data_IF_819621264127
#
_entry.id   IF_819621264127
#
_cell.length_a   1.000
_cell.length_b   1.000
_cell.length_c   1.000
_cell.angle_alpha   90.00
_cell.angle_beta   90.00
_cell.angle_gamma   90.00
#
_symmetry.space_group_name_H-M   'P 1'
#
loop_
_entity.id
_entity.type
_entity.pdbx_description
1 polymer ?
#
# COMPACT_ATOMS: atom_id res chain seq x y z
N UNK A 1 33.24 50.51 -23.79
CA UNK A 1 32.06 49.69 -23.39
C UNK A 1 32.41 48.32 -22.14
N UNK A 2 32.57 48.93 -20.95
CA UNK A 2 33.10 48.12 -19.94
C UNK A 2 31.54 47.01 -19.42
N UNK A 3 31.97 45.74 -19.73
CA UNK A 3 30.53 44.73 -19.45
C UNK A 3 31.06 43.82 -18.37
N UNK A 4 31.01 44.26 -17.27
CA UNK A 4 30.32 43.81 -15.75
C UNK A 4 30.16 42.55 -15.55
N UNK A 5 30.56 41.31 -15.39
CA UNK A 5 29.54 40.18 -15.31
C UNK A 5 29.55 39.82 -14.24
N UNK A 6 28.53 40.56 -13.40
CA UNK A 6 27.75 40.08 -12.32
C UNK A 6 27.57 38.68 -12.24
N UNK A 7 29.10 38.04 -11.82
CA UNK A 7 28.89 36.46 -11.26
C UNK A 7 28.33 36.25 -10.10
N UNK A 8 26.83 35.78 -10.64
CA UNK A 8 25.56 35.43 -9.45
C UNK A 8 26.29 34.38 -8.53
N UNK A 9 26.42 34.92 -7.28
CA UNK A 9 26.98 33.92 -6.35
C UNK A 9 25.80 32.83 -5.98
N UNK A 10 26.30 31.63 -6.09
CA UNK A 10 25.72 30.20 -5.74
C UNK A 10 25.40 30.12 -4.49
N UNK A 11 24.56 30.68 -3.76
CA UNK A 11 23.87 29.74 -2.81
C UNK A 11 23.51 28.47 -2.46
N UNK A 12 23.67 27.64 -3.53
CA UNK A 12 23.33 25.94 -3.79
C UNK A 12 24.09 25.12 -3.49
N UNK A 13 24.88 25.01 -2.57
CA UNK A 13 25.91 24.44 -2.07
C UNK A 13 26.11 23.82 -0.83
N UNK A 14 25.06 24.31 0.56
CA UNK A 14 25.24 24.07 1.71
C UNK A 14 24.36 22.86 2.35
N UNK A 15 23.29 22.50 1.80
CA UNK A 15 22.53 21.87 1.54
C UNK A 15 22.63 20.15 1.12
N UNK A 16 24.06 19.52 1.17
CA UNK A 16 24.45 18.65 0.41
C UNK A 16 23.96 17.29 1.33
N UNK A 17 23.01 17.60 2.37
CA UNK A 17 22.65 16.04 3.08
C UNK A 17 21.13 16.06 4.32
N UNK A 18 20.43 17.42 3.53
CA UNK A 18 18.86 17.08 3.77
C UNK A 18 18.10 15.99 2.80
N UNK A 19 18.37 14.64 2.80
CA UNK A 19 17.89 13.68 2.13
C UNK A 19 16.49 13.73 2.53
N UNK A 20 15.39 13.26 1.40
CA UNK A 20 14.01 13.63 2.20
C UNK A 20 13.26 12.92 3.27
N UNK A 21 12.63 13.44 4.21
CA UNK A 21 12.24 12.78 5.36
C UNK A 21 12.83 13.38 6.50
N UNK A 22 12.87 12.15 7.45
CA UNK A 22 13.39 12.47 8.95
C UNK A 22 14.59 12.22 8.86
N UNK A 23 15.64 13.46 8.92
CA UNK A 23 17.47 12.67 8.87
C UNK A 23 17.72 12.20 10.05
N UNK A 24 18.51 10.45 10.26
CA UNK A 24 18.66 10.21 10.78
C UNK A 24 19.77 10.33 11.40
N UNK A 25 21.06 10.80 10.79
CA UNK A 25 22.46 11.40 10.36
C UNK A 25 23.02 12.14 9.94
N UNK A 26 24.32 13.33 10.20
CA UNK A 26 24.57 14.29 9.46
C UNK A 26 25.81 13.25 8.72
N UNK A 27 26.33 13.52 7.93
CA UNK A 27 27.36 12.77 6.58
C UNK A 27 28.70 13.14 7.14
N UNK A 28 28.81 14.05 8.44
CA UNK A 28 29.92 13.72 9.23
C UNK A 28 30.32 12.38 9.90
N UNK A 29 28.81 10.93 10.12
CA UNK A 29 28.81 10.51 10.98
C UNK A 29 28.05 10.76 12.26
N UNK A 30 27.86 11.51 12.29
CA UNK A 30 26.75 12.29 13.96
C UNK A 30 25.59 12.20 13.63
N UNK A 31 24.75 11.62 14.74
CA UNK A 31 23.56 11.61 15.15
C UNK A 31 22.46 12.59 14.68
N UNK A 32 21.62 12.52 13.87
CA UNK A 32 20.63 13.93 13.98
C UNK A 32 20.14 14.02 15.76
N UNK A 33 20.14 15.03 16.02
CA UNK A 33 19.27 15.73 16.93
C UNK A 33 18.23 16.25 16.64
N UNK A 34 17.36 16.46 17.27
CA UNK A 34 16.07 17.55 17.11
C UNK A 34 15.64 18.84 18.84
N UNK A 35 16.07 20.00 18.24
CA UNK A 35 16.87 20.89 19.15
C UNK A 35 15.47 22.35 18.78
N UNK A 36 14.77 22.99 19.84
CA UNK A 36 14.44 23.98 19.86
C UNK A 36 15.13 24.91 19.63
N UNK A 37 14.78 25.54 18.69
CA UNK A 37 15.08 27.33 18.16
C UNK A 37 15.07 27.97 19.45
N UNK A 38 16.04 28.68 19.92
CA UNK A 38 16.50 29.74 20.82
C UNK A 38 16.31 31.01 19.68
N UNK A 39 16.47 31.29 18.70
CA UNK A 39 16.72 32.16 18.35
C UNK A 39 15.43 33.25 17.47
N UNK A 40 15.71 34.17 18.07
CA UNK A 40 14.53 35.91 17.70
C UNK A 40 13.79 35.72 16.92
N UNK A 41 13.91 35.20 15.60
CA UNK A 41 13.57 35.43 14.28
C UNK A 41 12.72 34.12 14.02
N UNK A 42 13.02 32.82 15.04
CA UNK A 42 12.13 31.64 14.89
C UNK A 42 12.50 30.98 16.10
N UNK A 43 11.51 31.69 17.35
CA UNK A 43 11.26 30.71 18.43
C UNK A 43 10.33 29.68 18.59
N UNK A 44 10.99 28.56 19.45
CA UNK A 44 10.55 27.48 19.78
C UNK A 44 10.16 26.52 18.57
N UNK A 45 10.23 26.99 17.33
CA UNK A 45 10.61 25.78 16.23
C UNK A 45 11.51 24.74 16.28
N UNK A 46 10.89 23.83 16.14
CA UNK A 46 11.70 22.48 15.88
C UNK A 46 12.90 22.52 14.97
N UNK A 47 13.81 22.11 14.65
CA UNK A 47 14.80 21.44 13.32
C UNK A 47 16.04 20.61 14.04
N UNK A 48 15.93 19.63 13.14
CA UNK A 48 17.08 18.48 13.16
C UNK A 48 18.45 18.90 12.70
N UNK A 49 19.22 18.64 13.77
CA UNK A 49 20.91 19.44 13.65
C UNK A 49 21.77 18.28 14.04
N UNK A 50 22.78 18.17 13.62
CA UNK A 50 24.74 17.45 14.01
C UNK A 50 24.45 17.98 15.42
N UNK A 51 24.76 16.17 15.64
CA UNK A 51 25.52 16.61 17.47
C UNK A 51 26.61 17.58 17.84
N UNK A 52 27.22 17.56 16.88
CA UNK A 52 28.72 18.46 16.80
C UNK A 52 28.39 19.28 17.32
N UNK A 53 26.57 20.10 16.57
CA UNK A 53 26.02 21.87 17.11
C UNK A 53 26.26 22.26 15.22
N UNK A 54 25.85 23.40 15.37
CA UNK A 54 25.67 24.11 14.56
C UNK A 54 26.79 24.80 13.90
N UNK A 55 26.92 24.27 12.16
CA UNK A 55 28.11 24.57 11.32
C UNK A 55 27.46 24.94 10.14
N UNK A 56 28.01 25.86 9.05
CA UNK A 56 27.49 25.99 8.20
C UNK A 56 27.12 24.61 6.87
N UNK A 57 27.90 23.91 7.28
CA UNK A 57 28.22 22.44 6.62
C UNK A 57 27.40 21.44 6.96
N UNK A 58 27.04 21.72 7.76
CA UNK A 58 26.54 19.93 8.57
C UNK A 58 25.02 20.33 8.63
N UNK A 59 24.29 19.28 9.00
CA UNK A 59 23.05 19.38 9.26
C UNK A 59 22.03 20.09 9.61
N UNK A 60 21.03 20.54 8.99
CA UNK A 60 20.13 21.53 9.71
C UNK A 60 18.76 21.34 8.93
N UNK A 61 17.44 20.93 9.27
CA UNK A 61 16.36 20.60 8.34
C UNK A 61 15.59 20.82 9.34
N UNK A 62 14.42 21.79 9.12
CA UNK A 62 13.46 21.67 9.90
C UNK A 62 12.52 20.56 10.16
N UNK A 63 11.89 20.69 11.18
CA UNK A 63 11.09 18.97 12.06
C UNK A 63 9.83 19.05 11.13
N UNK A 64 9.01 20.27 10.75
CA UNK A 64 7.62 20.36 10.45
C UNK A 64 8.03 20.18 8.45
N UNK A 65 8.73 20.55 7.89
CA UNK A 65 9.45 20.02 6.37
C UNK A 65 9.41 18.47 6.40
N UNK A 66 10.28 17.97 7.13
CA UNK A 66 10.41 16.49 7.45
C UNK A 66 9.27 15.67 7.71
N UNK A 67 8.32 16.32 8.18
CA UNK A 67 6.93 15.71 8.41
C UNK A 67 6.54 15.57 7.49
N UNK A 68 6.67 16.94 7.11
CA UNK A 68 5.63 17.16 5.38
C UNK A 68 5.98 15.96 4.44
N UNK A 69 7.12 16.03 4.32
CA UNK A 69 7.80 14.92 3.12
C UNK A 69 7.16 13.49 3.56
N UNK A 70 7.34 13.18 4.67
CA UNK A 70 7.27 11.75 5.62
C UNK A 70 5.38 11.57 4.88
N UNK A 71 4.87 12.56 5.14
CA UNK A 71 3.20 12.69 4.97
C UNK A 71 3.03 12.41 3.46
N UNK A 72 3.61 13.24 3.06
CA UNK A 72 3.29 12.75 1.44
C UNK A 72 3.96 11.69 0.43
N UNK A 73 5.54 11.27 1.23
CA UNK A 73 5.23 9.79 0.70
C UNK A 73 4.45 8.52 1.29
N UNK A 74 3.89 8.65 2.52
CA UNK A 74 3.01 7.61 2.45
C UNK A 74 1.54 8.06 2.43
N UNK A 75 1.39 9.06 1.41
CA UNK A 75 -0.31 9.07 0.95
C UNK A 75 -0.13 8.57 -0.37
N UNK A 76 0.89 7.96 -1.76
CA UNK A 76 0.93 7.36 -2.54
C UNK A 76 0.65 5.43 -2.34
N UNK A 77 0.79 5.50 -0.96
CA UNK A 77 1.23 3.73 -0.43
C UNK A 77 -0.04 3.77 0.04
N UNK A 78 -0.60 4.31 0.78
CA UNK A 78 -2.42 4.45 1.00
C UNK A 78 -3.23 4.44 0.37
N UNK A 79 -2.63 5.25 -1.02
CA UNK A 79 -3.70 5.27 -2.17
C UNK A 79 -3.82 3.52 -3.01
N UNK A 80 -2.72 3.20 -3.21
CA UNK A 80 -2.11 1.77 -3.51
C UNK A 80 -2.65 1.04 -2.76
N UNK A 81 -2.97 0.77 -1.56
CA UNK A 81 -3.25 -0.18 -0.50
C UNK A 81 -4.77 -0.24 -0.29
N UNK A 82 -5.38 1.04 -0.39
CA UNK A 82 -7.04 0.86 -0.83
C UNK A 82 -7.28 0.61 -2.25
N UNK A 83 -6.34 1.13 -3.55
CA UNK A 83 -6.54 0.15 -4.89
C UNK A 83 -6.50 -1.31 -4.53
N UNK A 84 -5.65 -1.94 -4.36
CA UNK A 84 -5.66 -3.02 -3.49
C UNK A 84 -6.66 -3.86 -2.76
N UNK A 85 -7.16 -3.34 -1.89
CA UNK A 85 -8.21 -3.86 -1.12
C UNK A 85 -9.96 -3.76 -2.20
N UNK A 86 -9.61 -2.67 -2.70
CA UNK A 86 -10.85 -2.60 -3.72
C UNK A 86 -10.83 -3.48 -4.88
N UNK A 87 -9.72 -4.04 -5.55
CA UNK A 87 -9.68 -5.07 -6.11
C UNK A 87 -10.32 -6.26 -5.44
N UNK A 88 -9.67 -6.75 -4.46
CA UNK A 88 -9.33 -8.22 -4.27
C UNK A 88 -10.46 -8.20 -3.71
N UNK A 89 -11.64 -7.27 -2.90
CA UNK A 89 -13.16 -7.01 -2.69
C UNK A 89 -13.71 -7.48 -3.98
N UNK A 90 -13.48 -6.74 -4.87
CA UNK A 90 -14.32 -7.58 -6.59
C UNK A 90 -14.42 -8.94 -6.85
N UNK A 91 -12.64 -9.13 -6.54
CA UNK A 91 -12.36 -10.84 -7.16
C UNK A 91 -13.09 -11.81 -6.62
N UNK A 92 -13.15 -11.24 -4.75
CA UNK A 92 -13.79 -12.11 -4.20
C UNK A 92 -15.06 -12.51 -3.91
N UNK A 93 -15.82 -11.56 -4.42
CA UNK A 93 -17.55 -11.11 -5.07
C UNK A 93 -17.54 -11.97 -6.32
N UNK A 94 -16.45 -12.00 -7.17
CA UNK A 94 -16.88 -12.51 -8.67
C UNK A 94 -16.29 -14.07 -8.07
N UNK A 95 -15.53 -14.68 -7.38
CA UNK A 95 -15.31 -15.92 -6.90
C UNK A 95 -16.14 -16.74 -6.47
N UNK A 96 -16.86 -15.53 -5.29
CA UNK A 96 -18.16 -16.40 -4.27
C UNK A 96 -19.29 -16.67 -5.74
N UNK A 97 -19.62 -16.04 -6.31
CA UNK A 97 -20.96 -16.06 -7.26
C UNK A 97 -20.28 -17.59 -8.37
N UNK A 98 -19.10 -17.30 -8.67
CA UNK A 98 -18.66 -18.70 -9.45
C UNK A 98 -18.86 -19.64 -8.95
N UNK A 99 -19.00 -19.85 -7.76
CA UNK A 99 -18.72 -20.93 -6.33
C UNK A 99 -20.30 -21.54 -6.47
N UNK A 100 -21.03 -20.65 -6.08
CA UNK A 100 -22.44 -20.28 -6.18
C UNK A 100 -23.12 -21.06 -7.52
N UNK A 101 -22.49 -21.01 -8.26
CA UNK A 101 -23.06 -21.37 -10.03
C UNK A 101 -22.43 -22.92 -9.93
N UNK A 102 -21.46 -23.09 -9.53
CA UNK A 102 -20.67 -23.99 -9.73
C UNK A 102 -21.51 -25.52 -8.93
N UNK A 103 -22.17 -24.86 -7.33
CA UNK A 103 -22.87 -25.15 -6.28
C UNK A 103 -24.37 -25.85 -6.90
N UNK A 104 -24.38 -24.84 -7.94
CA UNK A 104 -26.14 -25.50 -8.51
C UNK A 104 -26.15 -26.02 -9.28
N UNK A 105 -24.91 -26.18 -10.36
CA UNK A 105 -24.51 -26.88 -11.56
C UNK A 105 -24.25 -28.36 -10.84
N UNK A 106 -23.55 -28.34 -9.49
CA UNK A 106 -23.60 -29.58 -8.65
C UNK A 106 -24.92 -31.01 -8.32
N UNK A 107 -25.43 -29.76 -7.43
CA UNK A 107 -26.66 -30.15 -6.80
C UNK A 107 -27.92 -30.65 -8.04
N UNK A 108 -27.84 -29.75 -9.18
CA UNK A 108 -28.86 -30.20 -10.20
C UNK A 108 -28.40 -31.52 -10.89
N UNK A 109 -26.85 -31.75 -10.99
CA UNK A 109 -26.66 -33.06 -11.73
C UNK A 109 -26.38 -34.20 -11.02
N UNK A 110 -26.10 -33.99 -9.43
CA UNK A 110 -26.76 -34.88 -8.45
C UNK A 110 -28.00 -35.27 -8.60
N UNK A 111 -29.49 -34.68 -8.71
CA UNK A 111 -30.85 -34.70 -8.65
C UNK A 111 -30.68 -35.39 -9.91
N UNK A 112 -30.29 -35.12 -11.05
CA UNK A 112 -30.44 -35.85 -12.27
C UNK A 112 -29.88 -37.05 -12.19
N UNK A 113 -28.84 -37.50 -11.97
CA UNK A 113 -28.28 -38.76 -11.57
C UNK A 113 -29.27 -39.55 -10.60
N UNK A 114 -29.85 -39.20 -9.59
CA UNK A 114 -30.63 -39.82 -8.70
C UNK A 114 -32.15 -40.21 -9.37
N UNK A 115 -32.53 -39.12 -10.49
CA UNK A 115 -33.97 -39.48 -11.02
C UNK A 115 -33.62 -40.59 -11.44
N UNK A 116 -32.67 -40.47 -12.71
CA UNK A 116 -32.54 -41.80 -13.96
C UNK A 116 -32.10 -42.96 -12.83
N UNK A 117 -31.25 -43.14 -11.57
CA UNK A 117 -31.62 -44.68 -10.91
C UNK A 117 -32.90 -44.84 -10.31
N UNK A 118 -33.47 -44.14 -10.37
CA UNK A 118 -35.04 -44.19 -9.68
C UNK A 118 -35.52 -44.86 -10.98
N UNK A 119 -35.76 -44.28 -12.04
CA UNK A 119 -36.16 -44.59 -13.04
C UNK A 119 -35.72 -46.17 -13.78
N UNK A 120 -34.19 -46.32 -13.62
CA UNK A 120 -33.97 -47.82 -13.90
C UNK A 120 -34.34 -48.64 -12.45
N UNK A 121 -34.56 -48.25 -11.56
CA UNK A 121 -34.32 -49.27 -10.81
C UNK A 121 -36.54 -49.84 -10.70
N UNK A 122 -37.31 -48.93 -10.83
CA UNK A 122 -38.77 -48.94 -10.70
C UNK A 122 -39.13 -49.51 -12.30
N UNK A 123 -38.27 -49.39 -13.16
CA UNK A 123 -38.81 -49.96 -15.06
C UNK A 123 -38.10 -51.57 -14.20
N UNK A 124 -37.16 -51.73 -13.93
CA UNK A 124 -36.24 -52.88 -13.65
C UNK A 124 -37.45 -54.10 -12.99
N UNK A 125 -38.27 -53.30 -11.41
CA UNK A 125 -39.03 -53.97 -10.29
C UNK A 125 -40.15 -54.32 -11.46
N UNK A 126 -40.77 -53.64 -12.75
CA UNK A 126 -42.14 -53.51 -12.89
C UNK A 126 -41.84 -54.93 -14.32
N UNK A 127 -40.34 -54.98 -14.99
CA UNK A 127 -40.22 -55.90 -15.20
C UNK A 127 -40.24 -57.18 -14.76
N UNK A 128 -39.58 -57.56 -13.77
CA UNK A 128 -39.68 -58.89 -13.21
C UNK A 128 -41.00 -59.28 -12.40
N UNK A 129 -41.85 -58.25 -11.94
CA UNK A 129 -43.24 -58.34 -11.85
C UNK A 129 -44.13 -59.23 -13.19
N UNK A 130 -44.17 -58.83 -14.04
CA UNK A 130 -44.75 -59.23 -15.19
C UNK A 130 -44.37 -60.80 -15.78
N UNK A 131 -42.73 -61.02 -15.79
CA UNK A 131 -41.75 -62.15 -16.10
C UNK A 131 -42.17 -63.03 -15.03
N UNK A 132 -42.24 -62.79 -13.44
CA UNK A 132 -42.40 -63.91 -12.23
C UNK A 132 -44.27 -64.17 -11.91
N UNK A 133 -45.05 -62.83 -12.18
CA UNK A 133 -46.20 -63.05 -11.68
C UNK A 133 -47.10 -63.48 -12.84
N UNK A 134 -47.04 -63.16 -14.08
CA UNK A 134 -47.85 -63.25 -15.30
C UNK A 134 -47.56 -64.37 -16.39
#
# INVERSE_FOLDING_TARGET
MSSSSSVSRNYGKQHLNAERGTPKQCWCGQPAELVTSASVTNPGRLYYCCARGYHKRHLFKLADECLVEEVEDIKPMIRGMNDDISFLILNVARLGKEIEVMKTAHVRKRDECMRNVVVLCVGMAILCYYYFFV
#
